data_IF_895987678744
#
_entry.id   IF_895987678744
#
_cell.length_a   1.000
_cell.length_b   1.000
_cell.length_c   1.000
_cell.angle_alpha   90.00
_cell.angle_beta   90.00
_cell.angle_gamma   90.00
#
_symmetry.space_group_name_H-M   'P 1'
#
loop_
_entity.id
_entity.type
_entity.pdbx_description
1 polymer ?
#
# COMPACT_ATOMS: atom_id res chain seq x y z
N UNK A 1 -27.97 6.96 10.47
CA UNK A 1 -26.81 6.95 10.24
C UNK A 1 -26.00 8.34 11.84
N UNK A 2 -25.98 8.12 12.58
CA UNK A 2 -24.35 9.23 13.11
C UNK A 2 -24.09 10.18 12.39
N UNK A 3 -24.03 11.31 12.45
CA UNK A 3 -23.17 12.21 11.33
C UNK A 3 -21.69 12.25 11.84
N UNK A 4 -21.64 11.63 12.95
CA UNK A 4 -20.21 12.17 13.39
C UNK A 4 -19.34 10.80 12.68
N UNK A 5 -20.12 9.73 12.68
CA UNK A 5 -19.11 8.76 12.41
C UNK A 5 -18.26 9.04 10.87
N UNK A 6 -17.04 8.87 11.08
CA UNK A 6 -15.93 8.74 9.99
C UNK A 6 -16.29 7.57 9.59
N UNK A 7 -15.51 7.33 8.10
CA UNK A 7 -15.77 6.03 7.18
C UNK A 7 -14.31 6.04 6.52
N UNK A 8 -13.40 5.05 6.48
CA UNK A 8 -12.53 4.79 5.77
C UNK A 8 -12.48 4.24 4.83
N UNK A 9 -11.81 4.19 4.09
CA UNK A 9 -11.07 3.40 3.13
C UNK A 9 -9.73 2.67 3.35
N UNK A 10 -10.02 0.89 3.02
CA UNK A 10 -8.56 0.60 2.88
C UNK A 10 -8.26 0.20 1.77
N UNK A 11 -6.79 -0.04 2.14
CA UNK A 11 -6.01 -0.51 0.18
C UNK A 11 -4.88 -1.08 0.87
N UNK A 12 -4.70 -2.16 0.03
CA UNK A 12 -4.02 -3.33 0.22
C UNK A 12 -2.55 -2.42 -1.18
N UNK A 13 -1.33 -1.77 -0.71
CA UNK A 13 -0.43 -1.19 -1.17
C UNK A 13 0.20 -2.04 -1.57
N UNK A 14 0.44 -1.94 -3.11
CA UNK A 14 1.66 -2.74 -3.35
C UNK A 14 2.60 -2.12 -4.21
N UNK A 15 3.69 -0.71 -3.42
CA UNK A 15 4.54 0.06 -4.05
C UNK A 15 5.26 -0.44 -4.66
N UNK A 16 5.43 0.40 -6.34
CA UNK A 16 6.17 -0.09 -6.89
C UNK A 16 7.05 0.79 -7.57
N UNK A 17 8.67 -0.25 -7.42
CA UNK A 17 9.66 0.75 -8.12
C UNK A 17 10.01 0.56 -8.89
N UNK A 18 11.00 1.70 -9.91
CA UNK A 18 11.80 1.00 -11.22
C UNK A 18 13.12 0.42 -10.72
N UNK A 19 13.33 -0.39 -11.49
CA UNK A 19 14.34 -1.48 -11.24
C UNK A 19 15.88 -0.78 -11.34
N UNK A 20 15.57 0.26 -12.18
CA UNK A 20 16.72 1.72 -12.10
C UNK A 20 16.30 3.35 -12.52
N UNK A 21 17.03 3.80 -12.87
CA UNK A 21 17.16 5.17 -13.53
C UNK A 21 16.60 5.84 -14.90
N UNK A 22 16.40 3.86 -15.74
CA UNK A 22 16.18 4.11 -17.08
C UNK A 22 14.39 4.59 -16.87
N UNK A 23 14.20 5.97 -17.98
CA UNK A 23 13.35 6.45 -18.39
C UNK A 23 11.91 5.67 -18.38
N UNK A 24 11.80 4.56 -18.86
CA UNK A 24 10.90 3.55 -19.16
C UNK A 24 10.78 2.98 -17.85
N UNK A 25 11.52 2.50 -17.46
CA UNK A 25 11.43 1.87 -15.74
C UNK A 25 10.79 2.82 -14.94
N UNK A 26 11.06 3.50 -15.02
CA UNK A 26 10.03 4.69 -14.23
C UNK A 26 8.91 4.87 -14.81
N UNK A 27 8.61 5.02 -15.84
CA UNK A 27 7.34 4.99 -16.15
C UNK A 27 6.51 3.76 -16.15
N UNK A 28 6.86 2.81 -16.28
CA UNK A 28 6.08 1.61 -15.75
C UNK A 28 5.90 1.07 -14.44
N UNK A 29 6.92 1.77 -13.39
CA UNK A 29 6.41 2.30 -11.81
C UNK A 29 5.43 2.60 -11.38
N UNK A 30 5.75 3.76 -12.39
CA UNK A 30 4.42 5.39 -12.21
C UNK A 30 2.94 4.31 -12.47
N UNK A 31 2.90 3.78 -13.55
CA UNK A 31 1.57 3.26 -14.10
C UNK A 31 1.27 2.43 -13.24
N UNK A 32 2.16 1.46 -12.79
CA UNK A 32 1.86 0.48 -12.09
C UNK A 32 1.32 0.73 -10.57
N UNK A 33 2.29 2.23 -9.78
CA UNK A 33 1.53 2.40 -8.54
C UNK A 33 -0.03 3.14 -8.96
N UNK A 34 -0.44 3.99 -9.90
CA UNK A 34 -1.62 4.74 -10.31
C UNK A 34 -2.35 3.75 -11.02
N UNK A 35 -2.10 2.32 -10.98
CA UNK A 35 -3.42 1.68 -11.37
C UNK A 35 -3.81 0.58 -10.33
N UNK A 36 -2.68 0.39 -9.77
CA UNK A 36 -2.67 -0.43 -8.17
C UNK A 36 -3.17 0.33 -7.06
N UNK A 37 -2.40 1.35 -6.51
CA UNK A 37 -2.78 1.81 -5.87
C UNK A 37 -3.57 3.35 -6.37
N UNK A 38 -3.52 4.09 -6.46
CA UNK A 38 -3.69 5.47 -6.71
C UNK A 38 -5.18 5.78 -7.12
N UNK A 39 -5.48 4.49 -8.39
CA UNK A 39 -6.93 4.31 -9.14
C UNK A 39 -8.20 4.43 -7.83
N UNK A 40 -7.56 3.59 -7.00
CA UNK A 40 -8.84 3.30 -5.97
C UNK A 40 -8.68 4.57 -4.95
N UNK A 41 -7.76 4.81 -4.85
CA UNK A 41 -7.48 5.40 -3.58
C UNK A 41 -8.56 7.65 -4.02
N UNK A 42 -7.98 7.42 -5.74
CA UNK A 42 -8.52 9.13 -5.89
C UNK A 42 -9.48 8.97 -6.22
N UNK A 43 -10.53 7.81 -6.71
CA UNK A 43 -12.08 7.45 -6.24
C UNK A 43 -12.77 7.91 -5.34
N UNK A 44 -12.53 7.07 -4.37
CA UNK A 44 -12.98 7.43 -2.67
C UNK A 44 -12.52 8.42 -1.95
N UNK A 45 -11.68 8.92 -2.31
CA UNK A 45 -11.13 10.61 -1.64
C UNK A 45 -10.94 11.40 -1.86
N UNK A 46 -10.88 11.59 -3.46
CA UNK A 46 -11.16 13.06 -4.64
C UNK A 46 -12.67 12.83 -5.31
N UNK A 47 -13.26 12.26 -4.96
CA UNK A 47 -14.59 11.81 -5.32
C UNK A 47 -14.73 11.95 -7.10
N UNK A 48 -13.76 11.52 -7.57
CA UNK A 48 -13.30 11.66 -9.24
C UNK A 48 -12.98 10.33 -9.77
N UNK A 49 -13.44 9.87 -10.95
CA UNK A 49 -12.12 8.90 -11.92
C UNK A 49 -11.18 9.99 -12.71
N UNK A 50 -9.62 9.63 -12.14
CA UNK A 50 -8.53 10.45 -12.72
C UNK A 50 -8.41 10.08 -14.38
N UNK A 51 -7.79 11.08 -14.73
CA UNK A 51 -7.93 11.36 -16.05
C UNK A 51 -6.42 10.45 -16.54
N UNK A 52 -5.54 9.64 -15.84
CA UNK A 52 -5.12 8.28 -16.41
C UNK A 52 -5.47 7.19 -16.37
N UNK A 53 -6.88 6.92 -15.50
CA UNK A 53 -7.49 6.00 -15.39
C UNK A 53 -8.44 6.22 -16.81
N UNK A 54 -8.93 7.36 -16.90
CA UNK A 54 -9.94 7.60 -18.37
C UNK A 54 -8.79 7.54 -19.18
N UNK A 55 -7.82 7.53 -19.45
CA UNK A 55 -6.91 7.24 -20.67
C UNK A 55 -6.56 5.88 -20.81
N UNK A 56 -6.62 5.03 -19.72
CA UNK A 56 -6.14 3.34 -19.63
C UNK A 56 -7.78 2.56 -19.91
N UNK A 57 -9.16 3.00 -19.21
CA UNK A 57 -9.89 2.63 -19.66
C UNK A 57 -9.75 2.71 -21.43
N UNK A 58 -9.56 3.79 -22.16
CA UNK A 58 -10.03 4.24 -23.68
C UNK A 58 -9.23 3.38 -24.66
N UNK A 59 -7.81 3.12 -23.98
CA UNK A 59 -6.61 1.95 -24.71
C UNK A 59 -7.30 0.93 -24.12
N UNK A 60 -8.04 0.45 -23.59
CA UNK A 60 -8.32 -1.10 -23.12
C UNK A 60 -9.64 -1.22 -23.82
N UNK A 61 -10.13 -0.58 -24.40
CA UNK A 61 -11.84 -0.37 -24.66
C UNK A 61 -12.83 -0.85 -23.57
N UNK A 62 -12.57 0.07 -22.43
CA UNK A 62 -13.22 -0.40 -21.10
C UNK A 62 -14.15 0.59 -21.44
N UNK A 63 -15.52 0.14 -21.11
CA UNK A 63 -16.52 1.27 -20.78
C UNK A 63 -17.40 0.97 -19.13
N UNK A 64 -16.85 2.33 -18.50
CA UNK A 64 -17.78 2.43 -17.54
C UNK A 64 -19.16 2.69 -17.28
N UNK A 65 -20.24 1.72 -16.86
CA UNK A 65 -21.56 2.42 -17.01
C UNK A 65 -21.97 3.26 -15.93
N UNK A 66 -22.52 3.97 -16.48
CA UNK A 66 -22.90 4.90 -14.47
C UNK A 66 -24.16 5.66 -14.99
N UNK A 67 -24.44 5.35 -14.21
CA UNK A 67 -26.72 6.19 -14.05
C UNK A 67 -26.20 7.65 -14.38
N UNK A 68 -27.36 8.26 -14.62
CA UNK A 68 -27.45 9.83 -13.98
C UNK A 68 -27.22 10.08 -12.89
N UNK A 69 -26.73 11.00 -11.97
CA UNK A 69 -26.28 11.27 -10.46
C UNK A 69 -25.07 10.68 -10.34
N UNK A 70 -24.52 9.50 -10.54
CA UNK A 70 -23.37 8.86 -10.38
C UNK A 70 -22.19 9.64 -9.89
N UNK A 71 -22.11 10.63 -11.10
CA UNK A 71 -20.70 11.10 -10.46
C UNK A 71 -20.96 12.33 -9.44
N UNK A 72 -21.93 12.89 -9.54
CA UNK A 72 -22.46 13.72 -8.17
C UNK A 72 -22.23 12.91 -7.01
N UNK A 73 -22.95 11.44 -6.89
CA UNK A 73 -23.14 11.00 -5.57
C UNK A 73 -21.79 10.61 -5.51
N UNK A 74 -20.91 9.76 -6.08
CA UNK A 74 -18.99 9.74 -5.57
C UNK A 74 -18.79 11.34 -5.40
N UNK A 75 -18.79 11.93 -6.04
CA UNK A 75 -18.42 13.45 -5.24
C UNK A 75 -18.45 14.03 -4.38
N UNK A 76 -19.55 13.82 -3.92
CA UNK A 76 -20.35 14.49 -2.26
C UNK A 76 -20.48 13.31 -1.37
N UNK A 77 -19.53 12.23 -1.68
CA UNK A 77 -19.83 11.02 -0.55
C UNK A 77 -18.03 10.57 -0.82
N UNK A 78 -17.52 11.42 -0.43
CA UNK A 78 -15.55 10.92 -0.24
C UNK A 78 -15.47 10.41 0.77
N UNK A 79 -14.42 9.53 1.20
CA UNK A 79 -14.01 9.30 2.43
C UNK A 79 -13.62 9.76 3.30
N UNK A 80 -13.31 9.66 4.23
CA UNK A 80 -12.77 11.23 5.91
C UNK A 80 -10.75 10.04 6.05
N UNK A 81 -10.85 9.16 5.76
CA UNK A 81 -9.61 8.76 6.14
C UNK A 81 -9.13 7.70 4.98
N UNK A 82 -7.49 7.59 4.95
CA UNK A 82 -7.33 5.86 4.65
C UNK A 82 -6.71 5.26 5.54
N UNK A 83 -6.64 4.30 5.10
CA UNK A 83 -6.16 3.05 5.83
C UNK A 83 -5.44 2.52 5.06
N UNK A 84 -4.08 1.92 5.06
CA UNK A 84 -2.98 1.07 4.29
C UNK A 84 -2.93 0.07 5.05
N UNK A 85 -2.79 -1.58 3.76
CA UNK A 85 -2.22 -2.51 4.46
C UNK A 85 -0.64 -2.95 3.89
N UNK A 86 0.49 -2.52 4.76
CA UNK A 86 1.39 -2.52 3.75
C UNK A 86 2.43 -3.74 4.04
N UNK A 87 2.69 -4.48 3.32
CA UNK A 87 3.48 -5.70 3.71
C UNK A 87 4.85 -5.73 3.01
N UNK A 88 4.75 -5.34 2.03
CA UNK A 88 6.43 -5.38 0.90
C UNK A 88 6.12 -4.57 -0.32
N UNK A 89 7.34 -4.22 -1.12
CA UNK A 89 7.51 -3.13 -2.09
C UNK A 89 7.57 -4.34 -3.10
N UNK A 90 7.94 -3.95 -4.36
CA UNK A 90 7.60 -4.71 -6.11
C UNK A 90 8.76 -3.79 -6.47
N UNK A 91 9.34 -4.11 -7.27
CA UNK A 91 9.81 -3.91 -8.52
C UNK A 91 9.61 -4.31 -9.90
N UNK A 92 9.78 -3.40 -11.19
CA UNK A 92 9.52 -3.63 -12.34
C UNK A 92 10.63 -2.92 -13.36
N UNK A 93 11.14 -3.58 -14.67
CA UNK A 93 11.76 -3.14 -15.69
C UNK A 93 11.10 -2.53 -16.48
N UNK A 94 12.25 -2.06 -17.51
CA UNK A 94 11.00 -1.14 -18.75
C UNK A 94 10.22 -1.51 -19.13
N UNK A 95 9.91 -3.07 -19.65
CA UNK A 95 8.86 -3.85 -19.95
C UNK A 95 7.72 -3.79 -19.10
N UNK A 96 7.70 -3.33 -17.67
CA UNK A 96 6.99 -3.40 -16.65
C UNK A 96 6.86 -4.46 -16.25
N UNK A 97 7.75 -5.81 -16.51
CA UNK A 97 8.03 -6.93 -15.59
C UNK A 97 7.96 -6.75 -14.45
N UNK A 98 7.81 -7.84 -12.96
CA UNK A 98 7.75 -7.41 -11.94
C UNK A 98 9.28 -8.31 -12.29
N UNK A 99 10.01 -7.72 -10.98
CA UNK A 99 11.76 -7.93 -10.77
C UNK A 99 11.74 -8.37 -9.44
N UNK A 100 13.21 -9.09 -9.32
CA UNK A 100 13.70 -8.78 -8.08
C UNK A 100 13.97 -7.55 -7.65
N UNK A 101 13.80 -7.00 -6.07
CA UNK A 101 14.91 -5.65 -5.97
C UNK A 101 15.72 -6.09 -5.29
N UNK A 102 16.97 -5.50 -6.27
CA UNK A 102 18.68 -5.95 -5.84
C UNK A 102 18.47 -5.31 -4.48
N UNK A 103 18.70 -4.66 -4.08
CA UNK A 103 18.67 -3.59 -2.36
C UNK A 103 17.92 -4.03 -1.21
N UNK A 104 17.02 -5.36 -1.82
CA UNK A 104 16.24 -5.72 -0.40
C UNK A 104 16.53 -6.77 -0.07
N UNK A 105 16.17 -7.79 1.18
CA UNK A 105 16.23 -8.81 1.24
C UNK A 105 14.58 -9.38 1.18
N UNK A 106 14.40 -10.61 1.10
CA UNK A 106 13.31 -10.97 0.81
C UNK A 106 12.60 -12.46 1.69
N UNK A 107 11.45 -12.87 1.99
CA UNK A 107 11.35 -13.81 2.59
C UNK A 107 11.29 -15.06 1.48
N UNK A 108 11.27 -16.09 2.53
CA UNK A 108 11.09 -17.02 1.48
C UNK A 108 9.87 -17.31 0.57
N UNK A 109 9.12 -16.86 0.41
CA UNK A 109 7.74 -16.32 0.12
C UNK A 109 7.85 -15.35 -0.90
N UNK A 110 9.23 -14.36 -1.46
CA UNK A 110 9.27 -13.15 -1.79
C UNK A 110 8.89 -11.94 -1.44
N UNK A 111 8.49 -12.44 -0.25
CA UNK A 111 8.17 -10.63 -0.08
C UNK A 111 9.30 -9.87 0.50
N UNK A 112 9.67 -8.71 -0.16
CA UNK A 112 11.02 -7.99 0.27
C UNK A 112 10.63 -7.36 1.38
N UNK A 113 11.77 -7.45 2.57
CA UNK A 113 11.51 -6.52 3.65
C UNK A 113 12.16 -5.17 3.18
N UNK A 114 11.23 -4.32 3.15
CA UNK A 114 11.33 -2.68 2.85
C UNK A 114 10.43 -1.86 4.16
N UNK A 115 11.24 -1.36 4.87
CA UNK A 115 10.53 -0.47 6.00
C UNK A 115 10.39 0.97 4.93
N UNK A 116 11.54 1.26 4.40
CA UNK A 116 11.53 2.59 3.65
C UNK A 116 10.32 2.49 2.31
N UNK A 117 10.18 1.26 1.73
CA UNK A 117 8.98 1.61 1.08
C UNK A 117 7.34 1.73 1.85
N UNK A 118 7.39 1.51 2.83
CA UNK A 118 6.53 2.07 4.05
C UNK A 118 6.51 3.64 3.78
N UNK A 119 7.61 4.17 4.73
CA UNK A 119 7.40 5.44 4.41
C UNK A 119 7.73 6.35 2.97
N UNK A 120 7.97 5.55 1.75
CA UNK A 120 8.00 6.28 0.55
C UNK A 120 6.15 6.17 0.07
N UNK A 121 5.29 5.02 0.54
CA UNK A 121 4.01 4.84 0.08
C UNK A 121 3.40 5.93 0.76
N UNK A 122 3.28 6.26 2.19
CA UNK A 122 2.25 7.01 3.40
C UNK A 122 2.52 8.30 2.98
N UNK A 123 3.95 8.94 2.71
CA UNK A 123 4.14 9.92 2.15
C UNK A 123 3.58 10.15 0.91
N UNK A 124 3.67 9.81 -0.11
CA UNK A 124 3.44 9.86 -1.79
C UNK A 124 1.45 10.09 -1.44
N UNK A 125 0.89 8.85 -0.02
CA UNK A 125 -0.62 9.67 0.13
C UNK A 125 -0.77 10.16 0.80
N UNK A 126 0.06 10.73 1.92
CA UNK A 126 -0.44 12.49 2.87
C UNK A 126 0.15 12.91 1.42
N UNK A 127 0.88 13.69 0.46
CA UNK A 127 1.19 14.51 -0.21
C UNK A 127 -0.10 14.97 -1.13
N UNK A 128 -0.60 13.29 -1.43
CA UNK A 128 -1.95 13.74 -2.47
C UNK A 128 -2.91 13.87 -2.11
N UNK A 129 -3.28 13.19 -0.93
CA UNK A 129 -4.21 13.45 0.35
C UNK A 129 -4.97 14.36 1.38
N UNK A 130 -3.41 14.26 1.68
CA UNK A 130 -3.86 15.56 3.29
C UNK A 130 -5.43 14.43 4.02
N UNK A 131 -5.47 13.99 3.93
CA UNK A 131 -6.43 13.15 4.67
C UNK A 131 -5.35 12.16 6.02
N UNK A 132 -6.18 12.53 7.19
CA UNK A 132 -5.92 11.32 8.21
C UNK A 132 -5.81 9.62 8.35
N UNK A 133 -4.42 9.00 8.16
CA UNK A 133 -4.55 8.07 7.90
C UNK A 133 -3.62 6.93 8.69
N UNK A 134 -4.09 5.75 8.51
CA UNK A 134 -3.73 4.46 9.40
C UNK A 134 -3.42 3.71 8.64
N UNK A 135 -1.86 2.60 9.14
CA UNK A 135 -1.84 1.57 8.65
C UNK A 135 -2.55 0.15 9.70
N UNK A 136 -3.35 0.06 8.75
CA UNK A 136 -4.42 -1.29 8.87
C UNK A 136 -4.02 -2.82 9.19
N UNK A 137 -2.74 -2.70 8.69
CA UNK A 137 -2.45 -4.10 8.40
C UNK A 137 -0.53 -3.72 8.26
N UNK A 138 0.21 -4.47 8.72
CA UNK A 138 1.51 -4.69 8.57
C UNK A 138 2.08 -5.96 9.16
N UNK A 139 3.37 -6.72 8.73
CA UNK A 139 3.50 -7.71 9.16
C UNK A 139 4.38 -8.67 8.36
N UNK A 140 5.47 -9.99 8.30
CA UNK A 140 5.94 -10.55 8.02
C UNK A 140 5.72 -12.06 7.63
N UNK A 141 5.86 -12.81 6.83
CA UNK A 141 5.59 -14.28 6.83
C UNK A 141 6.37 -14.56 6.35
N UNK A 142 7.35 -15.67 7.05
CA UNK A 142 8.22 -16.57 6.82
C UNK A 142 7.92 -17.79 7.27
N UNK A 143 8.82 -18.75 6.85
CA UNK A 143 8.74 -20.36 7.00
C UNK A 143 9.47 -20.01 8.94
N UNK A 144 8.50 -21.04 9.72
CA UNK A 144 9.47 -20.74 11.59
C UNK A 144 9.81 -21.93 11.68
N UNK A 145 10.24 -22.79 12.64
CA UNK A 145 10.93 -24.40 13.17
C UNK A 145 11.09 -23.90 14.31
N UNK A 146 10.35 -24.58 14.89
CA UNK A 146 10.34 -24.93 16.58
C UNK A 146 11.78 -25.33 16.82
N UNK A 147 12.49 -24.78 17.98
CA UNK A 147 13.52 -25.72 18.13
C UNK A 147 13.55 -26.11 19.46
N UNK A 148 14.34 -27.16 20.21
CA UNK A 148 14.27 -28.15 20.96
C UNK A 148 13.78 -28.28 22.11
N UNK A 149 13.10 -26.64 22.49
CA UNK A 149 12.25 -26.62 23.55
C UNK A 149 10.83 -25.88 23.06
N UNK A 150 11.01 -26.63 21.62
CA UNK A 150 9.25 -26.10 21.76
C UNK A 150 8.69 -24.53 21.37
N UNK A 151 9.73 -23.48 21.16
CA UNK A 151 9.86 -22.17 21.13
C UNK A 151 10.03 -21.98 19.51
N UNK A 152 9.56 -20.85 19.35
CA UNK A 152 9.53 -20.17 17.84
C UNK A 152 10.70 -18.78 18.50
N UNK A 153 11.54 -18.62 17.62
CA UNK A 153 12.67 -16.87 18.38
C UNK A 153 12.18 -15.72 17.47
N UNK A 154 11.82 -14.82 18.06
CA UNK A 154 11.16 -14.12 16.63
C UNK A 154 12.01 -12.75 16.33
N UNK A 155 13.38 -12.84 16.63
CA UNK A 155 14.22 -11.49 16.95
C UNK A 155 14.18 -11.15 15.01
N UNK A 156 13.58 -11.59 14.03
CA UNK A 156 13.37 -11.30 12.93
C UNK A 156 12.28 -10.35 12.96
N UNK A 157 10.86 -10.95 13.39
CA UNK A 157 9.67 -10.26 13.55
C UNK A 157 9.84 -9.07 14.50
N UNK A 158 10.58 -8.97 15.59
CA UNK A 158 10.80 -7.82 16.12
C UNK A 158 11.41 -7.10 15.62
N UNK A 159 12.84 -7.41 15.16
CA UNK A 159 13.89 -6.24 13.49
C UNK A 159 12.60 -5.63 12.58
N UNK A 160 12.13 -6.41 12.31
CA UNK A 160 11.33 -5.98 10.89
C UNK A 160 9.64 -4.73 11.34
N UNK A 161 9.32 -5.14 12.85
CA UNK A 161 8.46 -4.15 13.28
C UNK A 161 8.97 -2.57 13.94
N UNK A 162 10.61 -3.43 14.53
CA UNK A 162 11.14 -2.04 14.91
C UNK A 162 11.60 -1.07 13.63
N UNK A 163 12.02 -1.69 12.64
CA UNK A 163 12.83 -1.02 11.71
C UNK A 163 11.25 0.02 11.00
N UNK A 164 10.18 -1.06 10.87
CA UNK A 164 8.46 0.09 10.22
C UNK A 164 8.17 1.21 10.94
N UNK A 165 8.32 0.85 12.86
CA UNK A 165 7.87 1.97 13.68
C UNK A 165 9.05 3.10 13.20
N UNK A 166 10.26 3.02 13.38
CA UNK A 166 11.22 3.65 12.96
C UNK A 166 10.27 5.11 11.52
N UNK A 167 10.31 4.06 10.69
CA UNK A 167 9.82 4.76 9.50
C UNK A 167 8.18 5.58 9.70
N UNK A 168 7.19 4.87 10.92
CA UNK A 168 6.36 5.49 11.49
C UNK A 168 6.53 7.09 12.35
N UNK A 169 7.61 7.02 12.93
CA UNK A 169 7.97 7.92 13.68
C UNK A 169 8.55 9.18 12.79
N UNK A 170 9.64 8.65 11.46
CA UNK A 170 9.36 9.73 10.79
C UNK A 170 8.46 10.19 9.86
N UNK A 171 7.68 9.66 9.50
CA UNK A 171 5.85 10.37 9.17
C UNK A 171 5.64 10.90 9.91
N UNK A 172 5.59 10.55 11.05
CA UNK A 172 4.94 11.69 12.29
C UNK A 172 5.87 13.24 12.85
N UNK A 173 7.24 13.08 12.36
CA UNK A 173 8.34 14.14 12.23
C UNK A 173 7.92 15.03 10.82
N UNK A 174 7.58 14.53 10.08
CA UNK A 174 6.95 14.93 8.88
C UNK A 174 5.71 15.87 8.76
N UNK A 175 4.94 15.66 10.01
CA UNK A 175 3.52 16.00 9.77
C UNK A 175 2.73 15.29 9.67
N UNK A 176 2.98 14.46 8.71
CA UNK A 176 1.69 12.89 8.47
C UNK A 176 0.89 12.82 9.43
N UNK A 177 -0.61 12.78 9.10
CA UNK A 177 -1.53 13.00 10.57
C UNK A 177 -2.04 11.05 10.13
N UNK A 178 -0.68 10.67 11.10
CA UNK A 178 -0.90 8.98 11.22
C UNK A 178 -1.64 8.89 12.53
N UNK A 179 -2.68 8.34 12.94
CA UNK A 179 -3.36 8.23 13.98
C UNK A 179 -3.56 6.61 14.77
N UNK A 180 -3.04 5.70 13.81
CA UNK A 180 -3.10 4.12 14.39
C UNK A 180 -2.07 3.73 13.24
N UNK A 181 -1.87 2.41 13.98
CA UNK A 181 -1.00 1.70 13.51
C UNK A 181 -1.15 -0.25 14.08
N UNK A 182 -1.95 -1.08 13.17
CA UNK A 182 -1.82 -2.35 13.73
C UNK A 182 -1.41 -3.43 12.93
N UNK A 183 -0.72 -4.60 13.38
CA UNK A 183 -0.29 -5.78 13.46
C UNK A 183 -0.99 -6.67 12.79
N UNK A 184 -0.37 -7.64 12.31
CA UNK A 184 -1.28 -8.48 10.98
C UNK A 184 -0.50 -9.36 11.66
N UNK A 185 -1.04 -10.28 12.45
CA UNK A 185 -1.46 -10.80 13.11
C UNK A 185 -0.86 -11.29 14.39
N UNK A 186 -1.36 -10.65 15.66
CA UNK A 186 -1.25 -11.32 17.20
C UNK A 186 -0.55 -12.54 17.50
N UNK A 187 -1.65 -13.44 16.98
CA UNK A 187 -0.75 -15.01 16.54
C UNK A 187 -0.99 -15.66 15.37
N UNK A 188 -0.41 -16.64 15.54
CA UNK A 188 0.00 -17.39 14.21
C UNK A 188 -1.37 -17.80 13.32
N UNK A 189 -2.02 -17.23 12.42
CA UNK A 189 -2.53 -17.65 11.73
C UNK A 189 -2.16 -18.68 10.34
N UNK A 190 -3.41 -19.55 9.93
CA UNK A 190 -2.85 -19.98 8.69
C UNK A 190 -3.34 -18.80 7.41
N UNK A 191 -2.14 -18.64 6.69
CA UNK A 191 -2.73 -17.32 5.47
C UNK A 191 -2.91 -18.43 4.24
N UNK A 192 -4.00 -17.60 3.86
CA UNK A 192 -4.87 -18.20 2.47
C UNK A 192 -3.39 -18.86 1.08
N UNK A 193 -2.27 -18.04 1.51
CA UNK A 193 -0.78 -17.62 0.50
C UNK A 193 0.17 -18.74 0.84
N UNK A 194 -0.40 -19.65 2.00
CA UNK A 194 0.89 -20.47 2.68
C UNK A 194 0.70 -21.99 1.65
#
# INVERSE_FOLDING_TARGET
IDPQIQVGVMLADQMTYPLNSDPKACEQALEANRMKDYFYSDVQLRGEYPGYAKRYFKEHHITIRMEPGDAELIKENTMDFLAVAYYYSHCVDASGKKVANPFTKATQWGWTIDPTGLYIAMSSYWDRYHVPMMIAENGIGVEETLDSEGQIHDDYRIAYHREHIAQMRKLIEDEVELFAYTLWSPFDIVSGNS
#
